data_IF_892962427061
#
_entry.id   IF_892962427061
#
_cell.length_a   1.000
_cell.length_b   1.000
_cell.length_c   1.000
_cell.angle_alpha   90.00
_cell.angle_beta   90.00
_cell.angle_gamma   90.00
#
_symmetry.space_group_name_H-M   'P 1'
#
loop_
_entity.id
_entity.type
_entity.pdbx_description
1 polymer ?
#
# COMPACT_ATOMS: atom_id res chain seq x y z
N UNK A 1 21.36 0.31 -2.69
CA UNK A 1 19.61 1.04 -2.14
C UNK A 1 19.44 1.92 -3.35
N UNK A 2 17.86 1.92 -3.92
CA UNK A 2 17.85 2.80 -4.65
C UNK A 2 17.78 3.73 -4.61
N UNK A 3 18.23 4.56 -5.46
CA UNK A 3 17.55 5.99 -6.07
C UNK A 3 15.85 6.32 -5.75
N UNK A 4 15.70 7.39 -4.80
CA UNK A 4 14.21 7.58 -4.82
C UNK A 4 13.82 9.26 -5.08
N UNK A 5 12.86 9.84 -5.55
CA UNK A 5 12.62 11.08 -6.19
C UNK A 5 11.17 11.43 -5.38
N UNK A 6 11.24 12.52 -4.74
CA UNK A 6 9.79 12.41 -4.18
C UNK A 6 9.66 13.89 -4.76
N UNK A 7 7.81 13.77 -5.81
CA UNK A 7 7.38 15.21 -6.57
C UNK A 7 6.30 15.49 -5.81
N UNK A 8 6.06 16.58 -5.08
CA UNK A 8 4.64 17.32 -5.06
C UNK A 8 3.23 16.82 -6.16
N UNK A 9 2.56 16.59 -5.17
CA UNK A 9 1.12 16.87 -6.40
C UNK A 9 0.20 18.43 -5.82
N UNK A 10 0.01 18.57 -7.52
CA UNK A 10 -0.52 19.91 -7.29
C UNK A 10 -1.70 19.27 -7.83
N UNK A 11 -2.91 18.35 -7.20
CA UNK A 11 -4.03 17.82 -7.12
C UNK A 11 -4.89 18.94 -7.84
N UNK A 12 -6.12 18.77 -8.81
CA UNK A 12 -7.18 19.49 -9.05
C UNK A 12 -8.64 18.87 -7.57
N UNK A 13 -9.27 19.37 -8.01
CA UNK A 13 -10.53 18.79 -6.56
C UNK A 13 -10.81 17.07 -7.14
N UNK A 14 -10.91 17.19 -8.17
CA UNK A 14 -11.16 15.40 -8.76
C UNK A 14 -10.03 14.35 -8.33
N UNK A 15 -8.67 14.90 -8.65
CA UNK A 15 -7.31 13.80 -8.39
C UNK A 15 -7.36 14.33 -6.59
N UNK A 16 -7.52 14.94 -6.07
CA UNK A 16 -7.42 15.47 -4.51
C UNK A 16 -8.80 14.13 -4.34
N UNK A 17 -9.53 14.14 -4.24
CA UNK A 17 -10.22 12.90 -4.15
C UNK A 17 -10.55 11.84 -3.97
N UNK A 18 -9.91 11.61 -5.28
CA UNK A 18 -9.46 10.25 -5.77
C UNK A 18 -8.17 9.72 -5.18
N UNK A 19 -6.93 10.51 -4.19
CA UNK A 19 -6.08 10.34 -3.84
C UNK A 19 -6.44 10.35 -2.48
N UNK A 20 -6.91 10.79 -1.85
CA UNK A 20 -7.61 10.88 -0.26
C UNK A 20 -8.35 9.48 -0.11
N UNK A 21 -9.20 9.27 -1.05
CA UNK A 21 -10.11 7.96 -1.23
C UNK A 21 -8.97 6.74 -1.19
N UNK A 22 -8.21 6.64 -2.21
CA UNK A 22 -7.58 5.58 -1.95
C UNK A 22 -6.65 5.20 -1.39
N UNK A 23 -6.46 6.26 -0.47
CA UNK A 23 -4.91 6.00 0.91
C UNK A 23 -5.89 5.60 2.45
N UNK A 24 -7.17 6.22 1.80
CA UNK A 24 -7.79 5.96 2.83
C UNK A 24 -8.60 4.74 2.81
N UNK A 25 -8.90 4.04 1.83
CA UNK A 25 -9.09 2.16 1.72
C UNK A 25 -7.78 1.64 1.97
N UNK A 26 -6.81 2.03 1.59
CA UNK A 26 -5.51 1.63 1.85
C UNK A 26 -5.11 1.36 3.24
N UNK A 27 -5.64 2.14 4.47
CA UNK A 27 -5.61 2.30 5.70
C UNK A 27 -6.48 1.24 6.03
N UNK A 28 -7.87 1.33 5.33
CA UNK A 28 -8.87 0.22 6.32
C UNK A 28 -8.67 -0.90 5.32
N UNK A 29 -7.78 -1.55 4.36
CA UNK A 29 -7.45 -2.60 4.11
C UNK A 29 -6.58 -3.40 4.92
N UNK A 30 -5.45 -2.32 5.38
CA UNK A 30 -4.53 -2.40 6.50
C UNK A 30 -4.74 -3.01 7.49
N UNK A 31 -5.91 -2.33 8.00
CA UNK A 31 -6.31 -2.64 9.63
C UNK A 31 -6.82 -3.59 9.53
N UNK A 32 -7.56 -4.52 8.68
CA UNK A 32 -8.56 -5.35 8.23
C UNK A 32 -7.24 -6.40 7.98
N UNK A 33 -6.00 -6.59 7.55
CA UNK A 33 -5.70 -7.28 7.37
C UNK A 33 -4.57 -7.56 8.69
N UNK A 34 -4.33 -6.79 9.42
CA UNK A 34 -3.78 -6.77 10.59
C UNK A 34 -4.43 -7.48 12.05
N UNK A 35 -5.98 -7.09 11.34
CA UNK A 35 -7.25 -7.73 12.42
C UNK A 35 -7.22 -9.08 12.13
N UNK A 36 -6.76 -10.06 10.70
CA UNK A 36 -7.15 -11.02 10.50
C UNK A 36 -6.05 -11.92 11.27
N UNK A 37 -4.71 -11.32 10.60
CA UNK A 37 -3.14 -11.74 10.99
C UNK A 37 -3.16 -11.99 13.01
N UNK A 38 -3.77 -11.14 13.91
CA UNK A 38 -4.37 -10.84 15.23
C UNK A 38 -5.08 -12.39 15.49
N UNK A 39 -6.25 -12.04 15.18
CA UNK A 39 -7.02 -13.46 15.27
C UNK A 39 -6.33 -15.09 15.02
N UNK A 40 -5.93 -14.87 13.90
CA UNK A 40 -4.95 -15.97 13.56
C UNK A 40 -3.53 -16.65 14.80
N UNK A 41 -3.32 -15.31 14.67
CA UNK A 41 -1.73 -15.41 15.77
C UNK A 41 -2.57 -15.51 17.25
N UNK A 42 -3.45 -15.10 18.08
CA UNK A 42 -3.69 -15.21 19.31
C UNK A 42 -4.38 -16.25 19.81
N UNK A 43 -5.29 -16.90 18.29
CA UNK A 43 -6.34 -18.24 18.86
C UNK A 43 -5.32 -19.28 18.41
N UNK A 44 -4.24 -19.46 17.67
CA UNK A 44 -3.75 -20.56 17.06
C UNK A 44 -2.16 -20.85 17.28
N UNK A 45 -1.32 -19.28 17.53
CA UNK A 45 0.12 -19.03 17.94
C UNK A 45 0.71 -18.86 16.26
N UNK A 46 0.00 -19.70 15.45
CA UNK A 46 0.35 -19.41 14.05
C UNK A 46 0.80 -17.72 13.45
N UNK A 47 1.71 -17.76 12.23
CA UNK A 47 1.88 -16.42 11.70
C UNK A 47 1.25 -16.33 10.24
N UNK A 48 0.42 -15.53 9.99
CA UNK A 48 0.34 -15.46 8.25
C UNK A 48 1.21 -14.97 7.70
N UNK A 49 1.30 -15.73 6.92
CA UNK A 49 1.98 -15.18 5.54
C UNK A 49 1.29 -13.79 4.90
N UNK A 50 2.55 -12.68 3.80
CA UNK A 50 1.91 -12.68 2.97
C UNK A 50 0.67 -12.75 1.96
N UNK A 51 1.00 -14.06 0.99
CA UNK A 51 0.23 -14.87 0.19
C UNK A 51 -0.73 -15.50 0.85
N UNK A 52 -0.77 -15.61 2.40
CA UNK A 52 -2.06 -16.12 2.97
C UNK A 52 -3.41 -14.51 3.19
N UNK A 53 -2.89 -13.77 3.85
CA UNK A 53 -3.04 -12.34 3.82
C UNK A 53 -3.82 -11.81 2.55
N UNK A 54 -3.17 -12.01 1.00
CA UNK A 54 -3.87 -11.42 0.38
C UNK A 54 -4.89 -12.62 -0.28
N UNK A 55 -4.71 -13.79 -0.07
CA UNK A 55 -6.34 -15.01 -0.85
C UNK A 55 -6.94 -14.77 0.02
N UNK A 56 -6.69 -14.34 1.55
CA UNK A 56 -7.66 -14.12 2.28
C UNK A 56 -8.55 -12.84 2.00
N UNK A 57 -8.14 -11.49 1.94
CA UNK A 57 -8.37 -10.52 1.96
C UNK A 57 -9.30 -9.95 0.16
N UNK A 58 -8.72 -10.91 -0.19
CA UNK A 58 -9.12 -10.60 -2.17
C UNK A 58 -10.51 -9.90 -2.01
N UNK A 59 -11.58 -10.51 -1.37
CA UNK A 59 -12.82 -10.52 -1.81
C UNK A 59 -13.89 -9.36 -0.99
N UNK A 60 -11.93 -8.73 0.49
CA UNK A 60 -12.41 -7.27 0.84
C UNK A 60 -12.96 -6.63 0.27
N UNK A 61 -13.87 -5.62 0.57
CA UNK A 61 -14.61 -4.40 0.05
C UNK A 61 -13.16 -3.09 -0.26
N UNK A 62 -12.98 -2.83 0.86
CA UNK A 62 -11.20 -2.05 0.29
C UNK A 62 -10.42 -2.65 -0.46
N UNK A 63 -10.06 -3.97 -0.56
CA UNK A 63 -9.30 -4.59 -1.33
C UNK A 63 -9.56 -4.25 -3.35
N UNK A 64 -10.96 -4.54 -3.27
CA UNK A 64 -11.72 -4.13 -4.37
C UNK A 64 -11.74 -2.23 -4.79
N UNK A 65 -11.66 -1.94 -3.83
CA UNK A 65 -11.39 -0.33 -3.92
C UNK A 65 -10.03 0.05 -4.42
N UNK A 66 -8.85 -0.91 -4.11
CA UNK A 66 -7.49 -0.22 -5.03
C UNK A 66 -7.53 -1.57 -5.96
N UNK A 67 -6.23 -0.97 -7.10
CA UNK A 67 -6.25 -2.34 -7.89
C UNK A 67 -5.35 -3.16 -7.62
N UNK A 68 -5.40 -4.16 -7.84
CA UNK A 68 -5.16 -5.91 -7.14
C UNK A 68 -3.72 -5.64 -7.17
N UNK A 69 -2.34 -5.40 -7.63
CA UNK A 69 -1.60 -5.32 -7.32
C UNK A 69 -0.78 -4.28 -5.92
N UNK A 70 -2.02 -2.90 -6.17
CA UNK A 70 -1.51 -2.47 -4.91
C UNK A 70 -2.13 -2.63 -3.55
N UNK A 71 -3.49 -3.37 -3.07
CA UNK A 71 -4.06 -4.30 -2.87
C UNK A 71 -3.00 -5.13 -2.25
N UNK A 72 -2.27 -5.70 -2.64
CA UNK A 72 -1.66 -7.18 -2.42
C UNK A 72 0.19 -6.23 -1.51
N UNK A 73 0.19 -4.70 -2.49
CA UNK A 73 1.11 -4.60 -1.39
C UNK A 73 0.91 -4.23 0.01
N UNK A 74 -0.22 -3.35 0.03
CA UNK A 74 -1.40 -3.32 1.77
C UNK A 74 -0.64 -4.26 2.44
N UNK A 75 -1.67 -5.60 2.24
CA UNK A 75 -1.33 -6.51 2.45
C UNK A 75 -0.06 -7.98 2.70
N UNK A 76 0.86 -7.44 1.75
CA UNK A 76 2.28 -7.88 1.68
C UNK A 76 2.87 -7.31 3.18
N UNK A 77 2.58 -5.80 2.85
CA UNK A 77 3.26 -5.16 4.30
C UNK A 77 3.37 -5.23 5.76
N UNK A 78 1.64 -5.83 6.31
CA UNK A 78 1.18 -6.69 6.84
C UNK A 78 1.98 -7.82 7.59
N UNK A 79 2.00 -8.45 6.21
CA UNK A 79 2.70 -10.38 6.23
C UNK A 79 3.67 -9.98 6.41
N UNK A 80 4.79 -9.62 6.19
CA UNK A 80 6.23 -8.79 6.32
C UNK A 80 6.21 -8.94 7.94
N UNK A 81 5.56 -7.70 8.30
CA UNK A 81 5.37 -7.16 9.44
C UNK A 81 5.34 -8.17 10.45
N UNK A 82 4.57 -8.91 10.12
CA UNK A 82 4.10 -10.41 11.28
C UNK A 82 5.32 -11.30 11.15
N UNK A 83 5.82 -11.51 9.85
CA UNK A 83 6.73 -12.40 9.88
C UNK A 83 8.23 -11.99 10.49
N UNK A 84 8.59 -10.39 10.44
CA UNK A 84 9.19 -9.50 11.17
C UNK A 84 9.67 -10.41 12.78
N UNK A 85 7.83 -10.11 13.21
CA UNK A 85 7.90 -10.14 14.71
C UNK A 85 7.85 -11.15 15.26
N UNK A 86 7.59 -12.89 13.97
CA UNK A 86 7.79 -14.27 14.37
C UNK A 86 9.57 -14.38 14.49
N UNK A 87 10.24 -13.54 13.67
CA UNK A 87 11.67 -13.69 14.08
C UNK A 87 12.00 -12.97 15.44
N UNK A 88 11.71 -12.04 15.45
CA UNK A 88 12.10 -11.18 16.77
C UNK A 88 11.87 -11.52 17.86
N UNK A 89 10.61 -12.06 18.13
CA UNK A 89 9.91 -12.96 19.56
C UNK A 89 10.82 -14.64 19.63
N UNK A 90 11.13 -14.56 18.41
CA UNK A 90 12.22 -15.98 18.88
C UNK A 90 13.36 -15.33 19.05
N UNK A 91 14.32 -14.17 19.01
CA UNK A 91 15.20 -13.79 19.33
C UNK A 91 15.09 -12.94 20.94
N UNK A 92 14.12 -12.66 21.29
CA UNK A 92 13.65 -12.30 23.03
C UNK A 92 13.56 -13.41 23.58
N UNK A 93 13.23 -14.31 23.06
CA UNK A 93 13.22 -15.50 23.88
C UNK A 93 14.74 -16.54 24.40
N UNK A 94 15.59 -16.14 23.12
CA UNK A 94 16.64 -16.75 23.54
C UNK A 94 17.67 -16.01 24.06
N UNK A 95 17.22 -14.62 24.38
CA UNK A 95 18.06 -13.74 25.38
C UNK A 95 18.65 -13.00 24.27
N UNK A 96 18.49 -12.98 23.26
CA UNK A 96 19.75 -11.97 22.37
C UNK A 96 18.92 -10.87 21.49
N UNK A 97 18.14 -10.78 22.17
CA UNK A 97 17.26 -9.18 22.26
C UNK A 97 16.47 -8.76 23.69
N UNK A 98 16.95 -7.60 24.31
CA UNK A 98 16.28 -7.08 25.47
C UNK A 98 14.90 -6.79 25.14
N UNK A 99 14.29 -6.39 24.59
CA UNK A 99 12.99 -5.50 24.25
C UNK A 99 12.53 -6.21 23.66
N UNK A 100 11.21 -6.41 24.46
CA UNK A 100 10.12 -7.62 24.03
C UNK A 100 9.43 -6.91 22.54
N UNK A 101 9.04 -7.47 21.48
CA UNK A 101 8.73 -6.87 20.22
C UNK A 101 7.22 -7.55 19.91
N UNK A 102 6.44 -6.06 19.77
CA UNK A 102 5.09 -6.02 19.77
C UNK A 102 4.41 -6.67 18.46
N UNK A 103 3.67 -6.86 18.30
CA UNK A 103 2.76 -7.44 17.08
C UNK A 103 2.37 -6.45 16.42
N UNK A 104 2.37 -6.74 15.03
CA UNK A 104 1.85 -5.10 14.62
C UNK A 104 0.61 -4.58 14.82
N UNK A 105 0.39 -2.97 14.54
CA UNK A 105 -0.57 -2.61 15.76
C UNK A 105 -1.78 -2.00 14.31
N UNK A 106 -2.74 -1.97 14.89
CA UNK A 106 -4.44 -0.81 13.89
C UNK A 106 -3.42 0.35 13.64
N UNK A 107 -3.21 1.11 12.12
CA UNK A 107 -3.66 2.56 12.11
C UNK A 107 -4.91 3.04 12.64
N UNK A 108 -4.43 4.10 13.15
CA UNK A 108 -5.30 5.28 13.01
C UNK A 108 -6.57 5.23 11.95
N UNK A 109 -7.81 5.10 12.57
CA UNK A 109 -9.20 5.19 12.02
C UNK A 109 -8.90 6.61 11.26
N UNK A 110 -9.52 6.44 10.11
CA UNK A 110 -9.95 7.81 8.92
C UNK A 110 -8.64 8.04 8.89
N UNK A 111 -7.37 7.15 9.10
CA UNK A 111 -6.49 8.15 8.54
C UNK A 111 -5.70 7.49 7.35
N UNK A 112 -4.78 8.20 6.49
CA UNK A 112 -4.22 8.04 5.32
C UNK A 112 -2.91 7.11 5.45
N UNK A 113 -3.18 6.28 4.52
CA UNK A 113 -1.59 5.21 4.03
C UNK A 113 -1.12 5.37 2.95
N UNK A 114 0.22 5.19 2.93
CA UNK A 114 0.74 5.34 1.73
C UNK A 114 0.09 4.08 0.67
N UNK A 115 0.22 4.25 -1.00
CA UNK A 115 -0.35 3.33 -1.12
C UNK A 115 0.82 3.43 -2.37
N UNK A 116 1.56 1.84 -2.58
CA UNK A 116 2.47 1.51 -3.62
C UNK A 116 2.31 0.99 -4.88
N UNK A 117 2.55 1.30 -6.09
CA UNK A 117 2.35 0.70 -7.43
C UNK A 117 3.53 0.38 -7.74
N UNK A 118 3.93 -1.53 -7.99
CA UNK A 118 4.98 -1.58 -8.51
C UNK A 118 4.66 -1.32 -10.04
N UNK A 119 6.04 -1.56 -11.12
CA UNK A 119 5.75 -1.10 -12.29
C UNK A 119 5.12 -2.05 -13.25
N UNK A 120 4.63 -3.49 -13.07
CA UNK A 120 3.42 -3.99 -13.11
C UNK A 120 2.15 -3.81 -13.14
N UNK A 121 1.83 -2.76 -12.47
CA UNK A 121 0.66 -2.12 -12.40
C UNK A 121 0.67 -0.99 -12.96
N UNK A 122 1.65 -0.51 -13.56
CA UNK A 122 1.50 0.77 -14.06
C UNK A 122 1.02 1.08 -15.60
N UNK A 123 0.72 2.28 -16.54
CA UNK A 123 0.69 1.99 -17.60
C UNK A 123 1.94 1.72 -18.90
N UNK A 124 1.50 0.56 -19.58
CA UNK A 124 2.85 0.47 -20.69
C UNK A 124 3.99 1.40 -21.12
N UNK A 125 3.43 2.46 -20.77
CA UNK A 125 3.85 3.85 -22.10
C UNK A 125 3.33 5.07 -21.01
N UNK A 126 4.22 6.01 -21.11
CA UNK A 126 3.46 7.54 -20.64
C UNK A 126 2.64 7.59 -21.87
N UNK A 127 1.62 8.59 -21.35
CA UNK A 127 0.84 9.72 -22.30
C UNK A 127 0.67 10.75 -21.91
N UNK A 128 1.32 11.84 -23.12
CA UNK A 128 1.10 12.92 -23.02
C UNK A 128 1.92 13.54 -21.70
N UNK A 129 3.46 12.71 -21.66
CA UNK A 129 3.88 13.14 -20.38
C UNK A 129 3.78 12.33 -18.69
N UNK A 130 2.67 11.59 -18.72
CA UNK A 130 2.15 11.08 -17.59
C UNK A 130 2.17 9.91 -17.42
N UNK A 131 2.28 9.51 -16.32
CA UNK A 131 1.89 8.14 -15.76
C UNK A 131 0.57 7.40 -15.47
N UNK A 132 0.09 6.64 -16.61
CA UNK A 132 -1.28 6.28 -15.86
C UNK A 132 -1.40 5.00 -14.82
N UNK A 133 -2.03 5.25 -13.98
CA UNK A 133 -2.01 4.78 -12.44
C UNK A 133 -3.44 3.94 -12.29
N UNK A 134 -3.82 2.80 -12.43
CA UNK A 134 -5.31 1.89 -12.49
C UNK A 134 -5.66 2.24 -10.96
N UNK A 135 -6.84 2.26 -11.31
CA UNK A 135 -7.78 2.45 -9.89
C UNK A 135 -8.92 0.69 -9.68
N UNK A 136 -9.10 0.51 -8.27
CA UNK A 136 -9.95 -0.43 -8.35
C UNK A 136 -10.58 -0.96 -9.12
N UNK A 137 -11.37 -2.12 -9.21
CA UNK A 137 -12.71 -2.73 -10.30
C UNK A 137 -13.77 -1.84 -9.50
N UNK A 138 -14.19 -1.71 -8.30
CA UNK A 138 -15.19 -1.35 -7.67
C UNK A 138 -15.14 0.07 -8.01
N UNK A 139 -13.93 0.77 -7.64
CA UNK A 139 -14.14 2.50 -8.58
C UNK A 139 -14.50 2.55 -9.76
N UNK A 140 -14.13 1.59 -10.68
CA UNK A 140 -14.66 1.52 -12.00
C UNK A 140 -16.21 1.63 -11.96
N UNK A 141 -16.68 0.57 -11.24
CA UNK A 141 -18.36 0.30 -11.04
C UNK A 141 -18.89 1.29 -10.25
N UNK A 142 -18.56 2.25 -9.68
CA UNK A 142 -19.32 2.77 -9.12
C UNK A 142 -19.32 4.47 -9.35
N UNK A 143 -18.22 4.42 -10.12
CA UNK A 143 -17.76 6.05 -10.28
C UNK A 143 -17.12 6.14 -12.03
N UNK A 144 -17.35 5.24 -12.72
CA UNK A 144 -16.72 4.76 -13.38
C UNK A 144 -15.12 5.62 -14.16
N UNK A 145 -14.89 5.73 -12.99
CA UNK A 145 -13.06 5.94 -12.91
C UNK A 145 -12.21 4.65 -12.98
N UNK A 146 -11.42 4.97 -14.37
CA UNK A 146 -10.65 3.42 -14.12
C UNK A 146 -8.99 3.29 -13.78
N UNK A 147 -8.80 5.08 -13.81
CA UNK A 147 -7.42 5.36 -14.31
C UNK A 147 -6.93 6.90 -13.49
N UNK A 148 -6.31 7.23 -12.82
CA UNK A 148 -5.88 8.59 -12.55
C UNK A 148 -4.29 9.08 -13.46
N UNK A 149 -3.82 10.08 -13.82
CA UNK A 149 -2.51 10.07 -14.12
C UNK A 149 -2.11 11.01 -13.03
N UNK A 150 -0.32 11.03 -13.34
CA UNK A 150 0.34 11.45 -12.60
C UNK A 150 1.69 12.51 -13.42
N UNK A 151 1.81 13.12 -13.48
CA UNK A 151 3.33 14.10 -14.30
C UNK A 151 4.81 13.12 -14.07
N UNK A 152 4.86 12.39 -15.05
CA UNK A 152 6.24 12.04 -14.61
C UNK A 152 7.41 13.00 -14.50
N UNK A 153 8.42 13.25 -13.55
CA UNK A 153 9.61 14.36 -13.51
C UNK A 153 10.35 13.86 -15.00
N UNK A 154 10.73 14.90 -15.24
CA UNK A 154 11.42 15.72 -16.68
C UNK A 154 13.07 14.60 -16.83
N UNK A 155 13.36 14.64 -15.06
CA UNK A 155 14.79 14.25 -15.42
C UNK A 155 14.76 12.55 -14.80
N UNK A 156 13.53 11.76 -14.52
CA UNK A 156 14.06 10.77 -14.67
C UNK A 156 13.25 9.71 -16.29
N UNK A 157 13.78 8.73 -16.30
CA UNK A 157 13.17 7.82 -17.74
C UNK A 157 12.41 6.85 -17.06
N UNK A 158 11.37 6.91 -17.79
CA UNK A 158 10.21 5.80 -17.57
C UNK A 158 10.62 4.35 -17.02
N UNK A 159 11.61 4.09 -18.26
CA UNK A 159 12.05 2.28 -18.09
C UNK A 159 12.85 1.96 -16.77
N UNK A 160 13.31 3.12 -15.85
CA UNK A 160 14.03 2.66 -14.91
C UNK A 160 12.92 2.79 -13.44
N UNK A 161 11.84 3.26 -14.05
CA UNK A 161 10.62 3.64 -12.36
C UNK A 161 10.50 1.73 -11.91
N UNK A 162 10.87 1.51 -11.08
CA UNK A 162 10.58 0.13 -10.51
C UNK A 162 9.06 0.46 -9.70
N UNK A 163 8.11 1.50 -9.14
CA UNK A 163 7.39 1.38 -8.40
C UNK A 163 7.11 2.94 -8.39
N UNK A 164 6.33 3.70 -7.96
CA UNK A 164 5.44 4.76 -7.61
C UNK A 164 4.56 4.38 -6.54
N UNK A 165 5.15 5.55 -5.44
CA UNK A 165 4.12 5.32 -3.88
C UNK A 165 3.34 6.84 -4.02
N UNK A 166 2.21 6.79 -3.18
CA UNK A 166 1.83 8.25 -3.23
C UNK A 166 1.54 7.92 -1.74
N UNK A 167 2.53 9.63 -1.15
CA UNK A 167 2.27 9.71 0.03
C UNK A 167 1.57 10.85 0.30
N UNK A 168 0.70 10.47 1.54
CA UNK A 168 0.10 11.51 2.56
C UNK A 168 0.96 12.02 3.41
N UNK A 169 1.28 13.48 3.17
CA UNK A 169 2.52 14.31 4.44
C UNK A 169 1.98 15.62 4.45
N UNK A 170 1.62 15.90 5.18
CA UNK A 170 1.11 17.22 6.05
C UNK A 170 0.27 17.92 4.85
N UNK A 171 -0.95 17.43 5.06
CA UNK A 171 -1.83 18.25 4.40
C UNK A 171 -2.20 17.98 2.62
N UNK A 172 -0.90 17.31 2.20
CA UNK A 172 -0.40 17.56 0.89
C UNK A 172 0.19 15.88 0.54
N UNK A 173 -0.13 15.23 -0.86
CA UNK A 173 0.07 14.25 -1.79
C UNK A 173 1.43 14.35 -2.26
N UNK A 174 2.22 13.30 -1.84
CA UNK A 174 3.28 13.48 -3.03
C UNK A 174 3.52 12.15 -4.06
N UNK A 175 3.58 11.94 -4.93
CA UNK A 175 4.27 10.88 -5.96
C UNK A 175 5.89 10.42 -5.78
N UNK A 176 6.04 9.52 -4.67
CA UNK A 176 7.40 9.06 -4.76
C UNK A 176 8.15 8.25 -6.32
N UNK A 177 9.18 8.31 -6.56
CA UNK A 177 9.44 7.29 -8.03
C UNK A 177 10.78 6.64 -7.47
N UNK A 178 10.70 5.33 -7.93
CA UNK A 178 11.95 4.75 -7.32
C UNK A 178 11.97 3.33 -8.18
#
# INVERSE_FOLDING_TARGET
MFGCQQVLINPDRELQAILEYICTEANKLHNCAVYYARQIYFKTQKYTSSFTLNSELKNNPHYGSLCAQAAQQVCGAVGESVTSFGKLIKKFRSGELEFKPKFPDYRTKDGLQVITYPKQALGKKLVDGQVIIPLGKKVQAWFGLKNFSIIMPSNLEYADIREIRILPRNGCFYAEFI
#
